data_IF_395729921565
#
_entry.id   IF_395729921565
#
_cell.length_a   1.000
_cell.length_b   1.000
_cell.length_c   1.000
_cell.angle_alpha   90.00
_cell.angle_beta   90.00
_cell.angle_gamma   90.00
#
_symmetry.space_group_name_H-M   'P 1'
#
loop_
_entity.id
_entity.type
_entity.pdbx_description
1 polymer ?
#
# COMPACT_ATOMS: atom_id res chain seq x y z
N UNK A 1 -0.30 -30.17 -33.99
CA UNK A 1 -0.45 -30.19 -32.48
C UNK A 1 -0.92 -28.75 -32.50
N UNK A 2 -2.35 -28.20 -33.19
CA UNK A 2 -2.54 -26.94 -32.75
C UNK A 2 -4.09 -26.90 -32.53
N UNK A 3 -4.63 -27.68 -31.66
CA UNK A 3 -5.95 -27.51 -30.81
C UNK A 3 -5.52 -26.64 -29.86
N UNK A 4 -5.83 -25.23 -29.88
CA UNK A 4 -6.15 -24.38 -29.01
C UNK A 4 -7.38 -23.89 -29.37
N UNK A 5 -8.51 -23.34 -29.56
CA UNK A 5 -9.25 -22.29 -29.33
C UNK A 5 -9.61 -21.51 -29.51
N UNK A 6 -10.16 -20.69 -30.25
CA UNK A 6 -10.83 -18.83 -30.58
C UNK A 6 -10.71 -18.61 -29.06
N UNK A 7 -9.47 -17.52 -28.44
CA UNK A 7 -9.82 -17.37 -27.34
C UNK A 7 -10.96 -17.39 -26.41
N UNK A 8 -10.49 -18.47 -25.02
CA UNK A 8 -11.81 -18.12 -24.26
C UNK A 8 -11.79 -16.78 -23.16
N UNK A 9 -12.54 -16.25 -23.79
CA UNK A 9 -11.97 -14.62 -23.04
C UNK A 9 -12.74 -14.56 -22.16
N UNK A 10 -13.93 -14.97 -22.30
CA UNK A 10 -15.23 -15.32 -21.79
C UNK A 10 -14.93 -15.76 -20.08
N UNK A 11 -13.84 -17.25 -20.40
CA UNK A 11 -13.46 -17.36 -19.31
C UNK A 11 -12.28 -16.87 -18.50
N UNK A 12 -11.41 -16.16 -19.29
CA UNK A 12 -10.56 -15.41 -18.24
C UNK A 12 -10.79 -14.02 -18.01
N UNK A 13 -11.61 -13.43 -18.25
CA UNK A 13 -12.56 -12.69 -18.41
C UNK A 13 -12.67 -12.67 -16.67
N UNK A 14 -13.94 -13.15 -16.53
CA UNK A 14 -14.32 -14.10 -15.21
C UNK A 14 -13.51 -14.41 -14.22
N UNK A 15 -12.62 -15.17 -14.30
CA UNK A 15 -10.76 -15.22 -14.03
C UNK A 15 -10.40 -14.11 -12.75
N UNK A 16 -9.88 -12.77 -13.98
CA UNK A 16 -9.51 -12.04 -13.73
C UNK A 16 -10.68 -11.05 -12.75
N UNK A 17 -11.80 -10.78 -13.09
CA UNK A 17 -12.78 -10.32 -12.30
C UNK A 17 -13.21 -10.88 -10.44
N UNK A 18 -13.08 -12.56 -10.55
CA UNK A 18 -12.76 -12.87 -9.10
C UNK A 18 -11.37 -12.67 -8.19
N UNK A 19 -10.18 -12.91 -9.39
CA UNK A 19 -8.62 -12.59 -8.73
C UNK A 19 -8.82 -10.90 -8.22
N UNK A 20 -9.45 -9.71 -8.87
CA UNK A 20 -9.14 -8.53 -8.34
C UNK A 20 -10.77 -8.42 -7.37
N UNK A 21 -11.44 -9.08 -7.45
CA UNK A 21 -12.51 -8.93 -6.16
C UNK A 21 -12.16 -9.42 -4.98
N UNK A 22 -10.86 -10.51 -5.12
CA UNK A 22 -10.63 -10.76 -3.90
C UNK A 22 -9.21 -10.36 -3.18
N UNK A 23 -8.21 -9.53 -4.78
CA UNK A 23 -7.75 -8.61 -3.93
C UNK A 23 -8.72 -7.32 -3.47
N UNK A 24 -9.08 -6.66 -3.67
CA UNK A 24 -10.16 -5.74 -3.31
C UNK A 24 -10.84 -6.07 -2.10
N UNK A 25 -11.13 -7.29 -1.58
CA UNK A 25 -11.54 -8.06 -0.14
C UNK A 25 -10.71 -7.78 0.71
N UNK A 26 -9.54 -8.24 0.51
CA UNK A 26 -8.16 -8.05 1.18
C UNK A 26 -8.08 -6.54 1.38
N UNK A 27 -8.33 -5.70 0.59
CA UNK A 27 -7.54 -4.07 0.87
C UNK A 27 -8.65 -3.55 2.03
N UNK A 28 -10.05 -4.19 1.46
CA UNK A 28 -11.07 -3.52 2.50
C UNK A 28 -10.42 -4.20 3.46
N UNK A 29 -10.03 -5.22 3.84
CA UNK A 29 -9.78 -5.74 5.25
C UNK A 29 -8.78 -5.34 6.12
N UNK A 30 -7.59 -4.95 5.39
CA UNK A 30 -6.34 -4.63 6.06
C UNK A 30 -6.32 -2.84 5.70
N UNK A 31 -7.73 -2.32 5.17
CA UNK A 31 -7.31 -0.69 5.14
C UNK A 31 -7.74 -0.03 6.93
N UNK A 32 -8.51 -0.64 7.36
CA UNK A 32 -8.86 -0.48 8.95
C UNK A 32 -8.06 -0.35 9.98
N UNK A 33 -7.00 -1.89 9.71
CA UNK A 33 -5.91 -2.32 10.28
C UNK A 33 -4.83 -1.03 9.95
N UNK A 34 -3.96 -1.01 8.55
CA UNK A 34 -3.63 -0.25 8.17
C UNK A 34 -3.92 1.39 9.03
N UNK A 35 -4.99 1.93 8.64
CA UNK A 35 -5.18 3.19 9.26
C UNK A 35 -5.17 3.32 10.68
N UNK A 36 -5.38 2.46 11.47
CA UNK A 36 -5.13 2.37 13.28
C UNK A 36 -3.75 2.31 13.88
N UNK A 37 -2.87 1.63 13.01
CA UNK A 37 -1.32 0.88 13.17
C UNK A 37 -1.07 2.48 12.51
N UNK A 38 -1.11 3.33 11.62
CA UNK A 38 -0.49 4.53 11.00
C UNK A 38 -0.93 5.88 12.55
N UNK A 39 -2.31 5.90 13.15
CA UNK A 39 -3.06 6.82 14.07
C UNK A 39 -1.65 6.40 15.48
N UNK A 40 -1.49 4.75 15.63
CA UNK A 40 -1.15 4.73 16.61
C UNK A 40 0.26 5.11 16.95
N UNK A 41 1.02 5.06 15.45
CA UNK A 41 2.69 5.67 15.47
C UNK A 41 2.55 7.20 15.70
N UNK A 42 1.80 8.18 15.13
CA UNK A 42 1.51 8.98 15.37
C UNK A 42 1.55 9.85 16.97
N UNK A 43 0.29 8.96 17.38
CA UNK A 43 0.25 8.96 19.07
C UNK A 43 1.35 8.73 19.85
N UNK A 44 1.84 7.53 19.61
CA UNK A 44 3.42 7.35 20.29
C UNK A 44 4.43 8.27 20.15
N UNK A 45 4.29 9.07 18.52
CA UNK A 45 5.11 10.37 18.41
C UNK A 45 4.71 11.71 19.14
N UNK A 46 3.80 11.77 19.53
CA UNK A 46 2.99 12.70 20.31
C UNK A 46 3.27 13.14 21.29
N UNK A 47 3.26 11.48 22.41
CA UNK A 47 3.63 11.38 23.37
C UNK A 47 4.82 11.85 23.68
N UNK A 48 5.70 10.93 22.73
CA UNK A 48 7.38 11.26 22.95
C UNK A 48 7.65 12.54 22.60
N UNK A 49 7.17 13.08 21.63
CA UNK A 49 7.30 15.24 22.11
C UNK A 49 6.69 15.34 23.20
N UNK A 50 5.59 15.46 23.97
CA UNK A 50 5.45 15.66 25.22
C UNK A 50 6.50 15.30 26.20
N UNK A 51 6.81 14.25 26.29
CA UNK A 51 7.91 13.78 26.78
C UNK A 51 9.40 14.15 27.26
N UNK A 52 9.77 14.92 25.91
CA UNK A 52 10.63 15.52 25.59
C UNK A 52 10.50 17.32 26.48
N UNK A 53 9.11 17.71 25.94
CA UNK A 53 8.91 18.85 26.77
C UNK A 53 8.84 19.01 27.87
N UNK A 54 8.59 17.83 28.47
CA UNK A 54 8.70 17.31 30.14
C UNK A 54 9.82 17.38 30.89
N UNK A 55 10.70 16.88 29.82
CA UNK A 55 12.34 16.42 30.10
C UNK A 55 12.79 17.90 30.18
N UNK A 56 12.79 18.41 29.13
CA UNK A 56 13.34 20.39 29.04
C UNK A 56 12.55 21.01 30.09
N UNK A 57 11.79 20.96 30.18
CA UNK A 57 11.00 21.63 31.83
C UNK A 57 11.42 21.02 32.74
N UNK A 58 11.97 19.60 33.13
CA UNK A 58 12.27 19.38 34.34
C UNK A 58 13.70 19.72 34.29
N UNK A 59 14.42 20.31 33.20
CA UNK A 59 15.72 20.65 33.04
C UNK A 59 16.03 22.27 33.37
N UNK A 60 15.02 22.71 32.84
CA UNK A 60 14.63 23.87 33.38
C UNK A 60 14.78 24.56 34.86
N UNK A 61 13.52 23.40 35.34
CA UNK A 61 13.01 23.92 36.84
C UNK A 61 13.99 23.55 37.85
N UNK A 62 15.43 22.55 37.54
CA UNK A 62 16.31 22.28 38.25
C UNK A 62 17.53 23.19 37.90
N UNK A 63 17.77 24.44 37.03
CA UNK A 63 18.85 25.12 36.59
C UNK A 63 17.85 26.56 37.25
N UNK A 64 16.66 26.73 37.53
CA UNK A 64 16.38 28.03 37.83
C UNK A 64 16.17 28.03 39.68
N UNK A 65 15.40 26.89 40.16
CA UNK A 65 15.22 27.05 41.49
C UNK A 65 16.11 25.66 42.09
N UNK A 66 16.26 24.18 42.04
CA UNK A 66 17.15 23.70 42.94
C UNK A 66 18.64 24.10 42.66
N UNK A 67 19.15 24.05 42.03
CA UNK A 67 20.53 24.23 41.49
C UNK A 67 21.02 25.34 42.56
N UNK A 68 20.52 26.76 42.23
CA UNK A 68 21.03 27.84 43.33
C UNK A 68 20.47 27.70 44.44
N UNK A 69 19.44 27.03 44.96
CA UNK A 69 19.76 26.76 46.90
C UNK A 69 20.52 25.61 47.13
N UNK A 70 20.82 24.68 46.06
CA UNK A 70 22.27 24.02 46.59
C UNK A 70 23.21 24.29 46.59
N UNK A 71 23.57 25.18 45.62
CA UNK A 71 24.71 25.86 45.76
C UNK A 71 25.27 26.78 46.89
N UNK A 72 23.96 27.90 47.27
CA UNK A 72 23.87 28.65 48.60
C UNK A 72 23.93 27.72 49.86
N UNK A 73 23.17 26.68 49.67
CA UNK A 73 23.48 25.35 50.83
C UNK A 73 25.15 25.16 51.07
N UNK A 74 25.98 25.01 49.87
CA UNK A 74 27.15 24.63 50.07
C UNK A 74 27.95 25.32 50.42
N UNK A 75 27.82 26.74 49.94
CA UNK A 75 28.44 27.69 50.30
C UNK A 75 28.46 27.85 51.82
N UNK A 76 27.27 27.84 52.28
CA UNK A 76 26.85 27.58 54.37
C UNK A 76 28.14 26.44 54.75
N UNK A 77 27.66 25.53 54.22
CA UNK A 77 28.78 24.38 54.59
C UNK A 77 30.16 25.13 54.72
N UNK A 78 30.46 25.38 53.88
CA UNK A 78 32.00 25.53 53.40
C UNK A 78 32.61 26.82 54.49
N UNK A 79 31.54 28.09 54.85
CA UNK A 79 31.73 29.14 55.47
C UNK A 79 31.11 28.51 56.75
N UNK A 80 31.03 27.37 57.16
CA UNK A 80 30.96 26.72 58.53
C UNK A 80 29.58 27.40 59.33
N UNK A 81 28.58 27.81 58.92
CA UNK A 81 27.49 28.33 58.98
C UNK A 81 26.33 27.41 58.86
N UNK A 82 26.50 26.27 58.28
CA UNK A 82 25.68 25.03 57.76
C UNK A 82 24.50 24.98 58.78
N UNK A 83 24.37 25.62 60.30
CA UNK A 83 23.62 25.19 61.18
C UNK A 83 23.09 26.75 61.22
N UNK A 84 21.67 26.87 61.11
CA UNK A 84 20.77 28.25 61.23
C UNK A 84 19.80 28.29 60.47
N UNK A 85 18.66 29.42 60.88
CA UNK A 85 16.87 29.47 60.40
C UNK A 85 17.38 29.36 58.44
N UNK A 86 18.76 30.08 58.34
CA UNK A 86 18.58 30.29 56.98
C UNK A 86 19.10 28.80 55.81
N UNK A 87 19.54 27.87 56.61
CA UNK A 87 20.24 26.26 56.40
C UNK A 87 18.50 25.44 56.24
N UNK A 88 18.38 25.56 56.97
CA UNK A 88 16.82 25.15 57.67
C UNK A 88 15.97 25.64 56.69
N UNK A 89 15.49 26.61 55.90
CA UNK A 89 14.87 27.34 55.28
C UNK A 89 15.01 26.80 54.06
N UNK A 90 16.36 26.96 53.30
CA UNK A 90 16.63 25.91 52.38
C UNK A 90 16.23 24.54 51.88
N UNK A 91 16.97 23.83 53.17
CA UNK A 91 16.67 22.30 53.00
C UNK A 91 15.13 21.80 52.98
N UNK A 92 14.14 22.76 53.40
CA UNK A 92 12.76 23.17 53.21
C UNK A 92 12.48 23.21 52.13
N UNK A 93 12.47 24.56 51.41
CA UNK A 93 12.56 24.70 49.97
C UNK A 93 13.31 23.57 48.91
N UNK A 94 14.28 22.83 49.16
CA UNK A 94 15.18 21.85 48.42
C UNK A 94 14.06 20.56 47.99
N UNK A 95 13.17 20.01 49.70
CA UNK A 95 12.75 19.28 49.91
C UNK A 95 10.95 19.64 49.00
N UNK A 96 10.60 20.45 48.74
CA UNK A 96 9.38 20.64 48.51
C UNK A 96 9.71 20.84 46.37
N UNK A 97 10.81 21.39 46.11
CA UNK A 97 11.18 21.14 44.47
C UNK A 97 11.11 19.56 44.68
N UNK A 98 12.00 19.02 45.15
CA UNK A 98 12.37 17.44 45.27
C UNK A 98 10.86 16.80 44.78
N UNK A 99 9.90 17.10 45.69
CA UNK A 99 8.65 16.42 45.76
C UNK A 99 8.03 16.99 44.39
N UNK A 100 7.69 17.95 44.28
CA UNK A 100 7.25 18.69 42.53
C UNK A 100 7.81 17.86 41.56
N UNK A 101 9.43 17.57 41.40
CA UNK A 101 10.06 16.92 40.48
C UNK A 101 9.66 15.37 40.45
N UNK A 102 9.52 14.95 41.57
CA UNK A 102 9.44 13.62 42.03
C UNK A 102 7.98 12.95 41.11
N UNK A 103 6.50 13.99 41.11
CA UNK A 103 5.67 14.33 40.35
C UNK A 103 5.71 14.32 39.15
N UNK A 104 6.75 15.06 38.58
CA UNK A 104 6.87 15.19 36.93
C UNK A 104 7.87 14.08 36.65
N UNK A 105 8.12 13.62 37.15
CA UNK A 105 9.14 12.11 36.59
C UNK A 105 8.77 10.98 36.92
N UNK A 106 7.53 10.95 37.55
CA UNK A 106 6.25 9.79 37.26
C UNK A 106 5.56 10.00 36.48
N UNK A 107 4.86 11.18 35.91
CA UNK A 107 4.47 11.90 34.81
C UNK A 107 5.17 11.30 33.53
N UNK A 108 6.17 11.80 33.71
CA UNK A 108 6.88 11.58 32.65
C UNK A 108 7.18 9.94 32.33
N UNK A 109 7.01 9.04 33.21
CA UNK A 109 7.68 7.94 33.00
C UNK A 109 6.04 6.51 32.73
N UNK A 110 5.13 7.44 33.02
CA UNK A 110 4.28 7.06 32.61
C UNK A 110 3.11 7.26 30.93
N UNK A 111 3.86 8.23 30.50
CA UNK A 111 4.02 9.08 29.37
C UNK A 111 4.79 7.96 28.44
N UNK A 112 5.92 7.72 28.81
CA UNK A 112 6.89 6.85 28.08
C UNK A 112 6.13 5.41 27.81
N UNK A 113 5.81 4.44 28.75
CA UNK A 113 5.21 3.43 29.14
C UNK A 113 4.07 3.67 27.93
N UNK A 114 2.98 4.69 27.74
CA UNK A 114 1.53 5.18 26.82
C UNK A 114 2.26 4.95 25.60
N UNK A 115 3.60 6.01 25.24
CA UNK A 115 4.08 5.88 24.14
C UNK A 115 4.69 4.42 23.20
N UNK A 116 5.43 3.53 24.14
CA UNK A 116 5.63 2.20 23.75
C UNK A 116 4.82 1.31 23.81
N UNK A 117 3.28 1.25 24.61
CA UNK A 117 2.44 0.42 24.67
C UNK A 117 1.92 0.64 22.94
N UNK A 118 1.53 1.98 22.36
CA UNK A 118 1.07 2.68 21.39
C UNK A 118 2.08 1.97 19.93
N UNK A 119 3.31 2.07 20.58
CA UNK A 119 4.14 1.92 19.27
C UNK A 119 4.30 -0.02 19.29
N UNK A 120 4.41 -0.46 20.22
CA UNK A 120 4.16 -2.00 20.25
C UNK A 120 2.75 -2.43 19.55
N UNK A 121 2.01 -1.77 19.67
CA UNK A 121 0.23 -2.24 19.30
C UNK A 121 0.08 -1.92 17.46
N UNK A 122 0.96 -0.53 17.15
CA UNK A 122 1.26 -0.64 16.25
C UNK A 122 2.32 -1.08 14.88
N UNK A 123 3.44 -1.84 15.46
CA UNK A 123 4.19 -2.86 15.16
C UNK A 123 3.43 -4.23 14.96
N UNK A 124 2.31 -4.51 15.47
CA UNK A 124 1.66 -5.85 15.69
C UNK A 124 0.55 -5.65 14.63
N UNK A 125 0.12 -4.46 14.28
CA UNK A 125 -1.24 -4.24 13.29
C UNK A 125 -0.15 -4.07 12.08
N UNK A 126 0.85 -3.65 11.89
CA UNK A 126 1.68 -3.75 10.83
C UNK A 126 2.05 -4.88 10.12
N UNK A 127 2.64 -5.56 11.34
CA UNK A 127 2.71 -7.57 10.92
C UNK A 127 1.59 -7.57 10.39
N UNK A 128 0.59 -8.09 11.32
CA UNK A 128 -1.14 -8.55 10.75
C UNK A 128 -1.44 -8.39 9.35
N UNK A 129 -0.89 -7.04 8.92
CA UNK A 129 -1.14 -6.66 7.75
C UNK A 129 -0.14 -7.58 6.42
N UNK A 130 1.05 -6.73 6.85
CA UNK A 130 2.05 -7.91 6.04
C UNK A 130 1.55 -9.44 5.82
N UNK A 131 0.85 -9.95 7.11
CA UNK A 131 0.57 -11.12 6.48
C UNK A 131 -0.34 -11.61 6.18
N UNK A 132 -1.36 -10.93 5.96
CA UNK A 132 -2.56 -10.88 5.42
C UNK A 132 -2.10 -10.68 3.46
N UNK A 133 -0.90 -9.69 3.23
CA UNK A 133 -0.83 -9.09 2.02
C UNK A 133 0.17 -10.01 1.74
N UNK A 134 0.65 -10.95 2.45
CA UNK A 134 1.82 -12.16 1.90
C UNK A 134 1.30 -13.60 2.19
N UNK A 135 -0.03 -13.23 2.45
CA UNK A 135 -0.99 -14.64 2.09
C UNK A 135 -0.90 -15.41 1.13
N UNK A 136 -1.14 -16.67 0.99
CA UNK A 136 -0.89 -17.34 -0.37
C UNK A 136 -2.81 -16.97 -1.09
N UNK A 137 -3.45 -17.07 -0.32
CA UNK A 137 -5.00 -16.42 -1.44
C UNK A 137 -4.12 -15.21 -2.10
N UNK A 138 -3.64 -14.02 -1.39
CA UNK A 138 -3.34 -12.87 -2.07
C UNK A 138 -2.51 -13.35 -3.30
N UNK A 139 -1.60 -13.52 -3.03
CA UNK A 139 -0.19 -14.52 -3.78
C UNK A 139 -0.76 -14.73 -4.68
N UNK A 140 -1.86 -15.69 -4.58
CA UNK A 140 -2.70 -16.11 -5.89
C UNK A 140 -3.02 -15.59 -7.22
N UNK A 141 -4.17 -14.86 -6.21
CA UNK A 141 -5.35 -13.78 -6.77
C UNK A 141 -3.67 -12.90 -7.82
N UNK A 142 -3.06 -12.13 -7.23
CA UNK A 142 -1.90 -11.02 -7.92
C UNK A 142 -0.99 -12.05 -8.91
N UNK A 143 -1.06 -13.54 -8.71
CA UNK A 143 -0.51 -14.11 -9.87
C UNK A 143 -1.37 -14.11 -10.94
N UNK A 144 -2.39 -14.51 -10.89
CA UNK A 144 -3.83 -14.86 -11.77
C UNK A 144 -4.40 -13.54 -12.66
N UNK A 145 -4.21 -12.27 -11.88
CA UNK A 145 -4.29 -11.48 -12.56
C UNK A 145 -3.03 -10.85 -13.36
N UNK A 146 -1.46 -11.40 -13.31
CA UNK A 146 -0.59 -11.34 -13.99
C UNK A 146 -0.93 -11.62 -15.35
N UNK A 147 -1.18 -13.28 -14.87
CA UNK A 147 -0.89 -14.56 -15.79
C UNK A 147 -2.19 -13.34 -17.49
N UNK A 148 -3.34 -13.44 -16.40
CA UNK A 148 -4.59 -12.77 -17.55
C UNK A 148 -4.05 -11.44 -18.04
N UNK A 149 -3.20 -10.76 -18.22
CA UNK A 149 -3.32 -9.41 -18.22
C UNK A 149 -2.10 -9.72 -19.21
N UNK A 150 -0.85 -10.58 -19.32
CA UNK A 150 -0.34 -10.99 -19.95
C UNK A 150 -0.67 -11.12 -21.29
N UNK A 151 -1.39 -12.54 -21.32
CA UNK A 151 -2.38 -13.45 -22.14
C UNK A 151 -3.43 -12.31 -23.18
N UNK A 152 -3.62 -11.24 -22.51
CA UNK A 152 -4.64 -10.34 -23.09
C UNK A 152 -3.71 -9.25 -23.72
N UNK A 153 -2.53 -9.14 -23.48
CA UNK A 153 -1.36 -8.38 -23.91
C UNK A 153 -0.86 -8.73 -25.43
N UNK A 154 -0.52 -10.08 -25.27
CA UNK A 154 0.18 -11.23 -26.02
C UNK A 154 -0.97 -11.05 -27.44
N UNK A 155 -2.55 -11.32 -26.90
CA UNK A 155 -3.05 -11.67 -27.92
C UNK A 155 -3.64 -10.35 -28.41
N UNK A 156 -3.42 -9.11 -28.14
CA UNK A 156 -3.73 -7.67 -28.79
C UNK A 156 -1.96 -7.31 -29.52
N UNK A 157 -1.00 -7.72 -29.62
CA UNK A 157 -0.01 -8.13 -30.28
C UNK A 157 -0.30 -8.75 -31.29
N UNK A 158 -0.95 -10.05 -31.39
CA UNK A 158 -1.09 -10.81 -32.32
C UNK A 158 -1.71 -10.42 -33.11
N UNK A 159 -2.93 -9.96 -32.87
CA UNK A 159 -4.10 -9.00 -33.91
C UNK A 159 -3.54 -7.95 -34.27
N UNK A 160 -2.84 -6.90 -33.65
CA UNK A 160 -2.07 -5.88 -34.34
C UNK A 160 -0.97 -6.49 -35.29
N UNK A 161 -0.46 -7.43 -35.17
CA UNK A 161 0.37 -8.05 -36.36
C UNK A 161 -0.55 -8.30 -37.47
N UNK A 162 -1.22 -9.36 -37.46
CA UNK A 162 -1.71 -9.76 -38.06
C UNK A 162 -2.56 -8.58 -39.20
N UNK A 163 -3.06 -7.83 -38.28
CA UNK A 163 -3.72 -6.57 -39.22
C UNK A 163 -2.63 -5.76 -40.07
N UNK A 164 -1.25 -5.28 -39.59
CA UNK A 164 -0.22 -5.08 -40.16
C UNK A 164 0.43 -5.65 -41.23
N UNK A 165 0.18 -7.29 -41.50
CA UNK A 165 1.17 -8.44 -42.29
C UNK A 165 0.08 -8.45 -43.35
N UNK A 166 -1.63 -8.12 -43.11
CA UNK A 166 -2.76 -8.49 -43.87
C UNK A 166 -2.76 -6.23 -44.86
N UNK A 167 -2.19 -5.44 -44.14
CA UNK A 167 -2.40 -3.82 -44.26
C UNK A 167 -1.17 -3.79 -45.49
N UNK A 168 0.34 -4.43 -45.13
CA UNK A 168 0.94 -4.82 -46.21
C UNK A 168 0.70 -5.28 -47.77
N UNK A 169 0.35 -6.42 -47.11
CA UNK A 169 0.55 -7.68 -48.08
C UNK A 169 -0.90 -7.02 -49.26
N UNK A 170 -1.97 -6.70 -48.71
CA UNK A 170 -3.40 -6.39 -49.83
C UNK A 170 -2.45 -5.32 -50.64
N UNK A 171 -1.89 -4.30 -50.03
CA UNK A 171 -0.72 -3.13 -51.01
C UNK A 171 -0.53 -3.98 -52.00
N UNK A 172 0.34 -5.09 -52.40
CA UNK A 172 1.40 -5.92 -53.11
C UNK A 172 0.02 -6.36 -54.56
N UNK A 173 -0.96 -6.06 -53.73
CA UNK A 173 -2.17 -6.91 -54.78
C UNK A 173 -3.16 -5.67 -55.46
N UNK A 174 -2.56 -4.56 -55.59
CA UNK A 174 -3.46 -3.21 -55.76
C UNK A 174 -4.72 -3.34 -54.87
N UNK A 175 -4.49 -3.55 -53.65
CA UNK A 175 -5.79 -3.40 -52.17
C UNK A 175 -7.03 -4.26 -53.06
N UNK A 176 -6.56 -5.48 -54.06
CA UNK A 176 -7.86 -6.19 -54.34
C UNK A 176 -7.66 -7.89 -53.43
N UNK A 177 -8.84 -7.92 -52.50
CA UNK A 177 -8.81 -8.68 -51.91
C UNK A 177 -9.19 -10.10 -53.02
N UNK A 178 -7.93 -11.01 -53.74
CA UNK A 178 -8.34 -11.92 -54.41
C UNK A 178 -8.58 -13.41 -52.93
N UNK A 179 -8.96 -14.63 -53.53
CA UNK A 179 -9.16 -15.77 -52.67
C UNK A 179 -7.89 -16.02 -51.49
N UNK A 180 -6.72 -15.10 -51.38
CA UNK A 180 -5.91 -16.07 -50.31
C UNK A 180 -5.59 -14.91 -49.56
N UNK A 181 -6.39 -13.77 -49.91
CA UNK A 181 -5.73 -12.83 -48.74
C UNK A 181 -6.84 -13.03 -47.06
N UNK A 182 -7.58 -13.92 -47.08
CA UNK A 182 -8.34 -14.45 -45.91
C UNK A 182 -7.53 -15.62 -45.17
N UNK A 183 -5.80 -15.87 -45.74
CA UNK A 183 -4.76 -16.63 -45.15
C UNK A 183 -3.72 -15.71 -44.40
N UNK A 184 -3.84 -14.32 -44.80
CA UNK A 184 -3.21 -13.05 -44.22
C UNK A 184 -4.23 -12.77 -42.96
N UNK A 185 -5.14 -12.50 -43.75
CA UNK A 185 -6.20 -12.13 -42.16
C UNK A 185 -6.09 -12.89 -41.19
N UNK A 186 -6.46 -14.12 -41.19
CA UNK A 186 -6.56 -15.56 -40.43
C UNK A 186 -5.66 -16.62 -40.77
N UNK A 187 -4.65 -16.83 -40.47
CA UNK A 187 -3.80 -17.91 -41.26
C UNK A 187 -4.33 -19.17 -40.34
N UNK A 188 -5.06 -19.22 -39.60
CA UNK A 188 -5.67 -20.42 -38.83
C UNK A 188 -7.01 -20.84 -39.65
N UNK A 189 -7.24 -20.16 -40.58
CA UNK A 189 -8.64 -20.31 -41.05
C UNK A 189 -9.75 -20.33 -40.56
N UNK A 190 -9.44 -19.63 -39.04
CA UNK A 190 -11.04 -20.00 -38.30
C UNK A 190 -12.21 -19.32 -39.10
N UNK A 191 -12.03 -18.26 -39.41
CA UNK A 191 -13.35 -17.02 -40.02
C UNK A 191 -13.63 -17.57 -41.53
N UNK A 192 -12.80 -18.54 -42.02
CA UNK A 192 -12.78 -18.98 -43.60
C UNK A 192 -13.75 -20.04 -43.32
N UNK A 193 -13.67 -20.88 -41.75
CA UNK A 193 -14.07 -21.96 -41.65
C UNK A 193 -15.84 -21.95 -41.07
N UNK A 194 -15.63 -20.50 -40.28
CA UNK A 194 -16.70 -20.07 -39.52
C UNK A 194 -17.97 -19.65 -40.48
N UNK A 195 -17.46 -18.77 -41.57
CA UNK A 195 -18.25 -18.17 -42.76
C UNK A 195 -18.18 -19.31 -43.80
N UNK A 196 -17.54 -20.88 -44.37
CA UNK A 196 -18.35 -21.56 -44.75
C UNK A 196 -19.15 -22.72 -44.40
N UNK A 197 -19.58 -22.83 -42.83
CA UNK A 197 -20.36 -23.15 -41.95
C UNK A 197 -21.44 -22.78 -42.26
N UNK A 198 -21.94 -21.43 -41.63
CA UNK A 198 -22.81 -20.27 -41.55
C UNK A 198 -23.47 -19.63 -42.81
N UNK A 199 -22.76 -19.57 -44.17
CA UNK A 199 -22.95 -19.26 -45.03
C UNK A 199 -23.95 -19.35 -45.81
N UNK A 200 -24.97 -18.74 -46.37
CA UNK A 200 -26.42 -18.87 -46.81
C UNK A 200 -26.67 -18.22 -48.29
N UNK A 201 -26.85 -19.42 -49.53
CA UNK A 201 -26.19 -18.25 -50.72
C UNK A 201 -28.23 -18.71 -50.80
N UNK A 202 -28.48 -17.59 -51.59
CA UNK A 202 -29.51 -17.32 -52.27
C UNK A 202 -29.37 -17.12 -53.94
N UNK A 203 -30.34 -17.85 -54.34
CA UNK A 203 -30.77 -17.40 -55.75
C UNK A 203 -31.35 -16.36 -56.27
N UNK A 204 -30.45 -15.02 -57.01
CA UNK A 204 -31.16 -14.04 -57.31
C UNK A 204 -31.27 -14.27 -58.90
N UNK A 205 -32.57 -13.67 -59.05
CA UNK A 205 -33.25 -13.76 -60.77
C UNK A 205 -32.11 -12.72 -61.62
N UNK A 206 -31.43 -13.15 -62.51
CA UNK A 206 -31.02 -11.89 -63.08
C UNK A 206 -32.21 -11.82 -64.69
N UNK A 207 -32.77 -10.66 -64.43
CA UNK A 207 -33.32 -10.19 -65.42
C UNK A 207 -32.41 -9.82 -66.97
N UNK A 208 -33.45 -10.47 -67.72
CA UNK A 208 -32.98 -10.53 -68.78
C UNK A 208 -32.33 -9.08 -69.62
N UNK A 209 -31.10 -9.16 -70.15
CA UNK A 209 -30.59 -7.73 -70.48
C UNK A 209 -31.89 -7.40 -71.71
N UNK A 210 -32.10 -6.10 -71.81
CA UNK A 210 -32.65 -5.84 -72.61
C UNK A 210 -31.93 -5.29 -74.09
N UNK A 211 -31.68 -6.09 -74.74
CA UNK A 211 -31.57 -5.97 -76.06
C UNK A 211 -31.88 -4.48 -76.79
#
# INVERSE_FOLDING_TARGET
MSEEKGAPWPGRTEEYRRADAEIRRLSRQTEPVKAESVRLRELSYARRQEVQAMEAGKGRHFRTYIKPRRDELDNLEVSGTAFGPRADALRAELALFEEERAGIEQKIEQKRQEAEEMRTRSLELKHQVQQTEKSEEAQRARQTLQTVKYEAELARLWMVRDAFLTAEGLSYTNNRPSAWWFLLADPELKWFNRVAETAEFRFEEVAPSRT
#
